data_IF_330103771277
#
_entry.id   IF_330103771277
#
_cell.length_a   1.000
_cell.length_b   1.000
_cell.length_c   1.000
_cell.angle_alpha   90.00
_cell.angle_beta   90.00
_cell.angle_gamma   90.00
#
_symmetry.space_group_name_H-M   'P 1'
#
loop_
_entity.id
_entity.type
_entity.pdbx_description
1 polymer ?
#
# COMPACT_ATOMS: atom_id res chain seq x y z
N UNK A 1 22.19 11.56 11.93
CA UNK A 1 21.76 10.43 10.70
C UNK A 1 20.62 11.01 11.41
N UNK A 2 19.99 10.43 13.13
CA UNK A 2 18.79 10.50 13.22
C UNK A 2 18.07 12.03 13.11
N UNK A 3 19.14 13.34 13.37
CA UNK A 3 17.87 14.51 13.05
C UNK A 3 17.53 14.32 11.66
N UNK A 4 18.17 13.82 10.46
CA UNK A 4 17.82 14.15 8.88
C UNK A 4 16.73 12.72 8.23
N UNK A 5 17.20 11.53 9.36
CA UNK A 5 15.56 11.36 9.02
C UNK A 5 14.51 11.72 9.53
N UNK A 6 14.34 12.32 10.61
CA UNK A 6 13.19 13.00 11.27
C UNK A 6 12.80 14.15 10.70
N UNK A 7 13.72 14.97 10.03
CA UNK A 7 13.56 15.91 9.46
C UNK A 7 12.96 15.99 8.16
N UNK A 8 13.29 14.54 7.58
CA UNK A 8 12.66 14.01 6.19
C UNK A 8 11.58 13.62 6.18
N UNK A 9 11.11 12.74 7.49
CA UNK A 9 9.99 12.42 8.15
C UNK A 9 9.15 13.06 8.06
N UNK A 10 9.42 14.38 9.07
CA UNK A 10 8.54 15.40 9.44
C UNK A 10 7.83 16.15 8.46
N UNK A 11 8.83 16.60 7.24
CA UNK A 11 8.64 17.24 5.63
C UNK A 11 7.93 16.19 4.52
N UNK A 12 7.75 14.55 5.03
CA UNK A 12 6.93 14.33 3.89
C UNK A 12 6.14 14.06 4.70
N UNK A 13 5.35 14.10 5.96
CA UNK A 13 4.06 13.80 6.51
C UNK A 13 3.47 15.23 6.10
N UNK A 14 3.89 16.03 6.59
CA UNK A 14 3.68 17.61 6.22
C UNK A 14 3.22 17.37 4.47
N UNK A 15 3.85 17.29 3.40
CA UNK A 15 3.82 17.44 2.67
C UNK A 15 2.12 15.95 2.39
N UNK A 16 2.31 15.57 2.94
CA UNK A 16 1.56 14.27 2.37
C UNK A 16 -0.13 15.38 3.09
N UNK A 17 -0.02 15.69 4.44
CA UNK A 17 -1.34 16.56 5.07
C UNK A 17 -1.91 17.48 3.94
N UNK A 18 -0.60 18.30 3.47
CA UNK A 18 -0.99 19.27 2.37
C UNK A 18 -1.66 19.04 1.11
N UNK A 19 -1.52 17.52 0.58
CA UNK A 19 -1.64 16.98 -0.36
C UNK A 19 -3.10 16.59 -0.07
N UNK A 20 -3.18 16.26 1.09
CA UNK A 20 -4.48 15.40 1.62
C UNK A 20 -5.47 16.80 1.71
N UNK A 21 -5.11 17.65 2.14
CA UNK A 21 -6.38 18.76 2.30
C UNK A 21 -6.38 19.54 0.79
N UNK A 22 -5.55 19.56 0.44
CA UNK A 22 -5.17 20.23 -1.24
C UNK A 22 -6.69 19.54 -2.01
N UNK A 23 -6.19 18.64 -2.19
CA UNK A 23 -6.50 17.81 -3.18
C UNK A 23 -8.23 17.34 -2.56
N UNK A 24 -8.65 17.20 -1.12
CA UNK A 24 -10.20 16.39 -1.05
C UNK A 24 -10.35 16.83 0.47
N UNK A 25 -10.82 18.15 -0.11
CA UNK A 25 -11.66 19.01 1.31
C UNK A 25 -13.21 18.12 1.08
N UNK A 26 -13.40 17.25 2.36
CA UNK A 26 -14.43 16.40 2.86
C UNK A 26 -14.16 15.28 2.78
N UNK A 27 -13.38 14.62 2.61
CA UNK A 27 -12.82 13.16 2.62
C UNK A 27 -13.27 11.79 4.15
N UNK A 28 -14.39 12.79 4.63
CA UNK A 28 -14.59 12.01 6.33
C UNK A 28 -15.07 11.28 6.22
N UNK A 29 -16.50 11.66 4.49
CA UNK A 29 -17.73 10.42 4.15
C UNK A 29 -17.34 9.98 3.37
N UNK A 30 -16.24 9.39 2.69
CA UNK A 30 -16.11 8.88 1.12
C UNK A 30 -15.88 7.58 1.40
N UNK A 31 -17.08 6.58 0.72
CA UNK A 31 -16.67 5.59 0.69
C UNK A 31 -15.55 4.80 0.24
N UNK A 32 -15.07 3.54 1.10
CA UNK A 32 -13.72 2.99 0.48
C UNK A 32 -13.75 2.75 -1.15
N UNK A 33 -14.91 2.85 -1.94
CA UNK A 33 -14.91 2.52 -3.53
C UNK A 33 -15.03 3.69 -3.94
N UNK A 34 -15.39 4.75 -3.43
CA UNK A 34 -15.31 6.00 -4.06
C UNK A 34 -14.14 6.74 -3.96
N UNK A 35 -13.38 6.43 -2.71
CA UNK A 35 -11.87 6.73 -2.69
C UNK A 35 -10.76 5.91 -3.72
N UNK A 36 -10.84 5.23 -3.68
CA UNK A 36 -10.66 4.57 -5.00
C UNK A 36 -10.65 4.97 -6.48
N UNK A 37 -11.93 5.40 -6.47
CA UNK A 37 -12.10 6.00 -8.11
C UNK A 37 -11.62 6.97 -7.84
N UNK A 38 -11.29 8.22 -7.12
CA UNK A 38 -10.74 9.14 -6.98
C UNK A 38 -9.33 9.43 -7.42
N UNK A 39 -8.29 8.05 -7.13
CA UNK A 39 -7.00 7.58 -6.96
C UNK A 39 -7.09 6.42 -7.77
N UNK A 40 -6.99 6.60 -9.12
CA UNK A 40 -6.76 5.30 -10.01
C UNK A 40 -5.08 4.99 -9.53
N UNK A 41 -4.66 3.72 -10.12
CA UNK A 41 -3.71 2.75 -9.74
C UNK A 41 -2.49 4.12 -10.28
N UNK A 42 -1.48 3.93 -9.84
CA UNK A 42 -0.34 5.02 -10.86
C UNK A 42 0.54 4.52 -11.53
N UNK A 43 1.26 4.74 -12.36
CA UNK A 43 1.79 3.71 -12.97
C UNK A 43 3.24 3.60 -12.40
N UNK A 44 3.71 2.48 -12.99
CA UNK A 44 4.89 2.08 -12.22
C UNK A 44 5.88 2.68 -12.52
N UNK A 45 6.11 3.74 -13.25
CA UNK A 45 7.52 4.41 -12.96
C UNK A 45 6.90 5.52 -12.36
N UNK A 46 5.75 6.27 -11.77
CA UNK A 46 5.53 7.37 -10.92
C UNK A 46 5.40 6.65 -9.28
N UNK A 47 5.08 5.56 -9.48
CA UNK A 47 5.21 4.59 -7.90
C UNK A 47 6.80 4.69 -7.92
N UNK A 48 7.34 3.66 -8.72
CA UNK A 48 8.80 3.79 -8.19
C UNK A 48 9.83 5.49 -7.61
N UNK A 49 9.24 6.44 -8.85
CA UNK A 49 10.02 7.80 -8.33
C UNK A 49 9.33 8.23 -6.89
N UNK A 50 8.58 8.26 -6.80
CA UNK A 50 7.82 8.47 -5.46
C UNK A 50 7.94 7.87 -4.13
N UNK A 51 7.90 6.44 -4.50
CA UNK A 51 7.76 5.45 -3.02
C UNK A 51 9.48 4.91 -3.88
N UNK A 52 10.09 4.62 -4.43
CA UNK A 52 11.07 3.89 -4.62
C UNK A 52 12.00 4.07 -4.54
N UNK A 53 13.22 3.42 -5.66
CA UNK A 53 14.98 3.56 -5.62
C UNK A 53 15.15 5.01 -5.62
N UNK A 54 14.37 5.92 -6.73
CA UNK A 54 14.24 7.58 -6.74
C UNK A 54 14.96 8.28 -5.31
N UNK A 55 14.28 7.84 -4.48
CA UNK A 55 13.98 8.63 -3.16
C UNK A 55 15.27 7.76 -2.08
N UNK A 56 15.90 6.81 -2.91
CA UNK A 56 16.97 6.38 -1.83
C UNK A 56 17.65 4.95 -2.88
N UNK A 57 18.73 5.42 -3.69
CA UNK A 57 18.89 4.44 -4.94
C UNK A 57 19.64 3.33 -4.46
N UNK A 58 19.92 3.13 -3.20
CA UNK A 58 20.59 1.97 -2.58
C UNK A 58 19.62 1.28 -1.68
N UNK A 59 18.60 1.54 -1.62
CA UNK A 59 17.32 1.52 -1.16
C UNK A 59 16.10 0.83 -1.30
N UNK A 60 15.31 0.37 -0.83
CA UNK A 60 14.04 -0.93 -1.42
C UNK A 60 13.64 -0.03 -2.05
N UNK A 61 13.15 -1.27 -3.35
CA UNK A 61 12.15 -0.42 -4.44
C UNK A 61 11.05 -0.34 -4.09
N UNK A 62 9.73 0.37 -4.65
CA UNK A 62 8.42 0.82 -4.04
C UNK A 62 7.47 -0.96 -4.12
N UNK A 63 8.40 -1.57 -5.08
CA UNK A 63 7.40 -2.98 -4.93
C UNK A 63 7.52 -3.84 -3.81
N UNK A 64 8.80 -3.54 -3.09
CA UNK A 64 9.05 -4.31 -2.05
C UNK A 64 8.71 -3.58 -0.77
N UNK A 65 8.55 -2.11 -0.94
CA UNK A 65 7.62 -1.35 0.17
C UNK A 65 6.22 -1.27 0.34
N UNK A 66 5.56 -2.03 -0.90
CA UNK A 66 3.99 -2.54 -0.65
C UNK A 66 4.40 -3.67 0.30
N UNK A 67 4.78 -4.51 -0.16
CA UNK A 67 4.41 -5.66 0.35
C UNK A 67 5.35 -5.63 1.78
N UNK A 68 6.47 -4.86 2.65
CA UNK A 68 6.43 -4.42 4.13
C UNK A 68 5.38 -3.78 4.44
N UNK A 69 4.74 -2.82 3.52
CA UNK A 69 3.73 -2.20 4.27
C UNK A 69 2.09 -3.04 4.44
N UNK A 70 1.69 -3.78 3.47
CA UNK A 70 1.16 -5.20 3.48
C UNK A 70 0.82 -6.15 4.55
N UNK A 71 2.73 -6.39 4.82
CA UNK A 71 2.77 -7.21 5.94
C UNK A 71 1.89 -6.59 6.97
N UNK A 72 2.99 -5.29 7.85
CA UNK A 72 2.39 -4.50 8.69
C UNK A 72 0.85 -4.00 8.94
N UNK A 73 0.25 -4.08 7.74
CA UNK A 73 -0.61 -4.00 7.97
C UNK A 73 -2.07 -5.56 7.88
N UNK A 74 -1.19 -6.14 7.66
CA UNK A 74 -2.42 -7.25 8.26
C UNK A 74 -2.08 -7.84 9.57
N UNK A 75 -1.00 -7.73 10.08
CA UNK A 75 -0.58 -7.90 11.27
C UNK A 75 -1.28 -7.14 12.21
N UNK A 76 -1.71 -5.40 12.11
CA UNK A 76 -2.47 -4.79 12.94
C UNK A 76 -3.84 -4.95 12.56
N UNK A 77 -4.60 -5.97 11.62
CA UNK A 77 -5.88 -6.18 11.66
C UNK A 77 -6.72 -5.53 10.69
N UNK A 78 -7.81 -5.42 11.38
CA UNK A 78 -8.78 -4.71 9.59
C UNK A 78 -9.19 -3.86 10.35
N UNK A 79 -8.63 -2.68 10.84
CA UNK A 79 -8.41 -1.09 11.40
C UNK A 79 -8.38 0.06 9.70
N UNK A 80 -7.91 -0.64 8.71
CA UNK A 80 -7.42 0.24 7.69
C UNK A 80 -8.04 -0.39 6.29
N UNK A 81 -8.89 -1.25 6.46
CA UNK A 81 -9.06 -1.63 4.88
C UNK A 81 -9.24 -1.18 4.04
N UNK A 82 -9.93 0.27 3.63
CA UNK A 82 -9.41 1.37 2.55
C UNK A 82 -8.08 1.17 2.43
N UNK A 83 -6.94 1.64 3.58
CA UNK A 83 -5.89 1.80 3.56
C UNK A 83 -5.02 -0.02 2.69
N UNK A 84 -5.79 -0.71 2.89
CA UNK A 84 -4.61 -2.41 2.70
C UNK A 84 -5.17 -2.46 1.50
N UNK A 85 -6.70 -1.98 1.03
CA UNK A 85 -7.02 -2.12 -0.57
C UNK A 85 -6.14 -1.20 -1.71
N UNK A 86 -5.69 0.18 -1.10
CA UNK A 86 -4.84 1.04 -1.98
C UNK A 86 -3.44 0.43 -1.68
N UNK A 87 -2.88 -0.13 -0.76
CA UNK A 87 -1.94 -0.50 -0.60
C UNK A 87 -1.05 -1.64 -1.65
N UNK A 88 -2.24 -2.73 -1.79
CA UNK A 88 -2.33 -4.01 -2.60
C UNK A 88 -2.45 -3.42 -3.78
N UNK A 89 -3.46 -2.13 -4.28
CA UNK A 89 -3.39 -2.12 -5.84
C UNK A 89 -2.01 -1.40 -6.28
N UNK A 90 -1.44 -0.68 -4.98
CA UNK A 90 -0.66 0.65 -5.62
C UNK A 90 0.70 -1.03 -5.80
N UNK A 91 0.86 -2.34 -4.98
CA UNK A 91 1.85 -3.16 -4.58
C UNK A 91 1.86 -3.90 -5.96
N UNK A 92 0.50 -3.80 -6.35
CA UNK A 92 0.29 -5.25 -8.05
C UNK A 92 0.80 -3.70 -9.14
N UNK A 93 0.95 -2.17 -8.75
CA UNK A 93 1.17 -1.32 -9.58
C UNK A 93 2.35 -1.53 -9.92
N UNK A 94 3.39 -1.56 -9.11
CA UNK A 94 4.66 -1.32 -8.62
C UNK A 94 5.42 -2.74 -9.17
N UNK A 95 4.49 -3.58 -9.31
CA UNK A 95 5.20 -5.11 -9.85
C UNK A 95 5.04 -6.45 -8.85
N UNK A 96 4.70 -5.89 -7.66
CA UNK A 96 4.50 -7.66 -7.14
C UNK A 96 3.10 -8.01 -7.44
N UNK A 97 3.26 -9.33 -7.34
CA UNK A 97 2.53 -10.47 -8.17
C UNK A 97 1.17 -10.80 -7.52
N UNK A 98 0.22 -11.16 -7.58
CA UNK A 98 -1.18 -11.66 -6.75
C UNK A 98 -0.61 -12.56 -5.66
N UNK A 99 0.50 -13.34 -6.13
CA UNK A 99 0.80 -14.67 -5.37
C UNK A 99 1.20 -14.54 -4.28
N UNK A 100 2.78 -13.21 -4.52
CA UNK A 100 3.78 -12.60 -3.44
C UNK A 100 2.71 -11.37 -2.39
N UNK A 101 1.39 -11.02 -2.62
CA UNK A 101 0.85 -10.38 -1.65
C UNK A 101 0.29 -11.34 -1.01
N UNK A 102 -0.27 -12.67 -1.55
CA UNK A 102 -1.31 -14.01 -0.65
C UNK A 102 -0.08 -14.15 0.03
N UNK A 103 0.98 -14.51 -0.44
CA UNK A 103 2.09 -15.04 0.75
C UNK A 103 2.53 -14.29 1.79
N UNK A 104 2.96 -13.16 1.38
CA UNK A 104 3.00 -12.40 2.47
C UNK A 104 2.41 -12.22 3.66
N UNK A 105 0.82 -11.87 3.14
CA UNK A 105 -0.55 -11.93 4.07
C UNK A 105 -0.26 -13.24 4.87
N UNK A 106 -0.05 -14.17 3.81
CA UNK A 106 0.21 -15.74 4.92
C UNK A 106 0.96 -16.11 6.20
N UNK A 107 2.28 -15.74 5.89
CA UNK A 107 3.34 -15.59 6.13
C UNK A 107 2.56 -14.65 7.83
N UNK A 108 2.68 -13.37 7.79
CA UNK A 108 2.04 -12.68 8.62
C UNK A 108 0.96 -13.19 9.71
N UNK A 109 0.52 -14.86 9.42
CA UNK A 109 -0.42 -15.15 9.95
C UNK A 109 0.63 -15.35 11.62
N UNK A 110 2.28 -15.87 11.59
CA UNK A 110 2.95 -16.13 12.87
C UNK A 110 2.66 -15.06 13.67
N UNK A 111 2.51 -13.85 13.23
CA UNK A 111 2.67 -12.89 14.14
C UNK A 111 1.25 -12.17 14.47
N UNK A 112 0.55 -12.03 13.79
CA UNK A 112 -1.26 -11.34 13.64
C UNK A 112 -2.21 -12.46 13.60
N UNK A 113 -1.47 -13.44 14.07
CA UNK A 113 -2.78 -14.66 13.96
C UNK A 113 -3.75 -14.92 12.80
N UNK A 114 -4.38 -16.09 12.77
CA UNK A 114 -5.16 -16.69 11.78
C UNK A 114 -6.31 -15.45 11.14
N UNK A 115 -7.00 -15.20 12.16
CA UNK A 115 -7.97 -14.36 12.06
C UNK A 115 -7.50 -13.07 11.04
N UNK A 116 -6.71 -12.41 11.83
CA UNK A 116 -6.11 -11.27 10.95
C UNK A 116 -5.52 -11.23 9.57
N UNK A 117 -4.99 -12.56 9.25
CA UNK A 117 -4.63 -13.26 7.96
C UNK A 117 -5.49 -13.23 6.82
N UNK A 118 -6.72 -14.19 7.56
CA UNK A 118 -8.03 -14.38 6.65
C UNK A 118 -8.37 -13.14 6.14
N UNK A 119 -8.68 -11.93 7.09
CA UNK A 119 -9.78 -11.25 6.62
C UNK A 119 -8.82 -9.91 6.06
N UNK A 120 -7.06 -10.40 6.16
CA UNK A 120 -6.52 -9.16 5.30
C UNK A 120 -6.55 -10.10 3.58
N UNK A 121 -6.78 -11.80 3.53
CA UNK A 121 -6.79 -12.47 2.19
C UNK A 121 -7.68 -12.03 1.97
N UNK A 122 -9.34 -12.06 2.52
CA UNK A 122 -10.62 -11.67 1.87
C UNK A 122 -10.46 -10.30 1.00
N UNK A 123 -10.00 -9.29 1.69
CA UNK A 123 -9.68 -8.11 1.18
C UNK A 123 -8.57 -8.19 -0.07
N UNK A 124 -7.51 -8.86 0.32
CA UNK A 124 -6.67 -9.48 -0.84
C UNK A 124 -7.16 -9.74 -1.98
N UNK A 125 -7.96 -10.85 -2.21
CA UNK A 125 -9.07 -11.12 -3.27
C UNK A 125 -9.77 -9.97 -3.70
N UNK A 126 -10.76 -9.62 -2.83
CA UNK A 126 -11.56 -8.78 -3.37
C UNK A 126 -10.76 -7.83 -4.42
N UNK A 127 -9.81 -7.31 -4.08
CA UNK A 127 -8.87 -6.58 -5.24
C UNK A 127 -8.46 -7.24 -6.17
N UNK A 128 -8.15 -8.27 -6.23
CA UNK A 128 -7.16 -9.73 -7.38
C UNK A 128 -8.22 -9.50 -8.23
N UNK A 129 -9.71 -10.03 -7.84
CA UNK A 129 -11.10 -9.97 -8.20
C UNK A 129 -11.26 -8.43 -9.71
N UNK A 130 -10.56 -7.29 -9.11
CA UNK A 130 -10.97 -6.12 -9.75
C UNK A 130 -9.67 -5.57 -10.51
N UNK A 131 -8.76 -6.37 -10.38
CA UNK A 131 -7.30 -6.32 -11.33
C UNK A 131 -7.20 -7.36 -12.48
N UNK A 132 -6.98 -6.93 -13.92
CA UNK A 132 -6.88 -7.71 -14.86
C UNK A 132 -5.91 -8.84 -14.32
N UNK A 133 -5.77 -9.84 -15.61
CA UNK A 133 -5.07 -10.78 -15.22
C UNK A 133 -3.89 -10.61 -15.46
N UNK A 134 -2.85 -11.12 -14.63
CA UNK A 134 -1.40 -10.78 -15.19
C UNK A 134 -0.86 -11.92 -16.51
N UNK A 135 -0.64 -11.26 -17.43
CA UNK A 135 -0.46 -12.06 -18.55
C UNK A 135 0.97 -12.65 -18.66
N UNK A 136 1.70 -13.08 -17.37
CA UNK A 136 3.06 -13.79 -17.30
C UNK A 136 3.29 -14.35 -15.70
N UNK A 137 2.85 -15.42 -15.80
CA UNK A 137 2.89 -15.99 -14.14
C UNK A 137 4.38 -16.89 -14.43
#
# INVERSE_FOLDING_TARGET
MTDDFAKMFSAWMEQGQKMAQTFMPGMENVDAKAFEKLFPAMPKELLEMWFGKTFNPEGLDARTRFLVTIAAMTVLGPVGEPQLRMTIKNGLAAGATKREVAEVIWQMSMFGGVPAMQKALEIAQSVFAETPEEKDA
#
